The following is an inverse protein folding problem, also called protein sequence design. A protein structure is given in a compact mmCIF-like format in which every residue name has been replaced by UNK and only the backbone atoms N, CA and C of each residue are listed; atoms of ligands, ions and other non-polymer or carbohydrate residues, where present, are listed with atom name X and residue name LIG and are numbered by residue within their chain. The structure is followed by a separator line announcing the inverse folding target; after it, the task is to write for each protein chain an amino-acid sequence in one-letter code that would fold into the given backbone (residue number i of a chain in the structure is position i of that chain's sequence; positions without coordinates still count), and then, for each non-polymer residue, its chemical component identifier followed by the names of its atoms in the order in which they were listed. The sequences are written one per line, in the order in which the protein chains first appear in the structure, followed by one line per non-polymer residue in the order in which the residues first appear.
data_IF_231234143801
#
_entry.id   IF_231234143801
#
_cell.length_a   1.000
_cell.length_b   1.000
_cell.length_c   1.000
_cell.angle_alpha   90.00
_cell.angle_beta   90.00
_cell.angle_gamma   90.00
#
_symmetry.space_group_name_H-M   'P 1'
#
loop_
_entity.id
_entity.type
_entity.pdbx_description
1 polymer ?
#
# COMPACT_ATOMS: atom_id res chain seq x y z
N UNK A 1 -17.23 12.22 -7.54
CA UNK A 1 -16.45 11.01 -7.10
C UNK A 1 -15.91 10.05 -7.66
N UNK A 2 -13.84 9.92 -7.25
CA UNK A 2 -12.73 9.62 -7.73
C UNK A 2 -13.31 8.19 -7.90
N UNK A 3 -13.42 7.14 -9.05
CA UNK A 3 -13.42 5.96 -9.09
C UNK A 3 -12.43 5.33 -8.76
N UNK A 4 -12.26 4.41 -7.72
CA UNK A 4 -11.25 3.54 -7.38
C UNK A 4 -10.37 2.65 -8.87
N UNK A 5 -9.06 2.69 -8.43
CA UNK A 5 -8.36 1.81 -9.65
C UNK A 5 -8.89 0.35 -9.64
N UNK A 6 -9.06 0.12 -11.07
CA UNK A 6 -9.11 -1.74 -11.23
C UNK A 6 -8.21 -2.64 -10.12
N UNK A 7 -6.97 -2.48 -9.69
CA UNK A 7 -5.93 -2.60 -9.24
C UNK A 7 -6.33 -2.58 -7.72
N UNK A 8 -6.93 -1.47 -7.14
CA UNK A 8 -7.62 -1.22 -5.73
C UNK A 8 -8.61 -1.93 -6.07
N UNK A 9 -9.68 -1.96 -6.55
CA UNK A 9 -10.59 -3.05 -6.34
C UNK A 9 -10.47 -4.64 -5.99
N UNK A 10 -9.46 -5.03 -7.24
CA UNK A 10 -8.95 -6.60 -6.94
C UNK A 10 -8.32 -6.78 -6.06
N UNK A 11 -7.34 -5.82 -5.42
CA UNK A 11 -6.56 -6.22 -3.92
C UNK A 11 -7.87 -6.04 -2.75
N UNK A 12 -8.55 -5.11 -2.32
CA UNK A 12 -9.76 -5.35 -1.26
C UNK A 12 -11.20 -6.30 -1.55
N UNK A 13 -11.00 -6.83 -2.62
CA UNK A 13 -12.30 -7.86 -2.84
C UNK A 13 -12.08 -9.04 -2.18
N UNK A 14 -10.35 -9.45 -2.08
CA UNK A 14 -10.01 -10.79 -1.61
C UNK A 14 -8.78 -10.38 -0.40
N UNK A 15 -8.45 -11.35 0.83
CA UNK A 15 -7.65 -11.66 1.86
C UNK A 15 -6.19 -11.36 0.39
N UNK A 16 -5.46 -10.78 1.32
CA UNK A 16 -4.03 -10.39 0.49
C UNK A 16 -3.39 -11.52 0.40
N UNK A 17 -3.17 -12.53 0.96
CA UNK A 17 -2.09 -13.60 1.14
C UNK A 17 -0.68 -13.42 1.34
N UNK A 18 0.19 -13.77 0.05
CA UNK A 18 1.42 -13.26 -0.20
C UNK A 18 1.44 -12.44 -1.40
N UNK A 19 0.39 -11.69 -1.65
CA UNK A 19 0.53 -10.72 -2.88
C UNK A 19 1.50 -9.79 -3.16
N UNK A 20 2.68 -9.66 -4.16
CA UNK A 20 3.55 -9.10 -3.96
C UNK A 20 3.28 -7.75 -3.91
N UNK A 21 4.70 -6.30 -3.08
CA UNK A 21 3.95 -5.35 -3.29
C UNK A 21 3.74 -4.71 -4.20
N UNK A 22 3.55 -5.17 -5.46
CA UNK A 22 3.42 -4.34 -6.71
C UNK A 22 2.04 -4.67 -7.03
N UNK A 23 1.07 -5.61 -6.16
CA UNK A 23 -0.35 -5.62 -6.16
C UNK A 23 -1.02 -4.54 -4.95
N UNK A 24 -0.38 -3.75 -4.41
CA UNK A 24 -1.06 -2.38 -3.85
C UNK A 24 -1.17 -1.22 -5.38
N UNK A 25 -2.48 -0.83 -4.95
CA UNK A 25 -2.46 0.64 -5.59
C UNK A 25 -1.84 1.38 -5.14
N UNK A 26 -1.43 2.63 -6.33
CA UNK A 26 -0.09 3.49 -6.32
C UNK A 26 1.02 3.11 -6.28
N UNK A 27 1.53 1.43 -6.26
CA UNK A 27 2.37 0.85 -5.80
C UNK A 27 2.85 0.61 -7.11
N UNK A 28 3.45 0.59 -8.41
CA UNK A 28 4.00 0.43 -9.89
C UNK A 28 5.59 -0.19 -9.46
N UNK A 29 5.59 -0.94 -10.50
CA UNK A 29 7.18 -2.00 -10.92
C UNK A 29 8.40 -1.28 -10.18
N UNK A 30 8.46 0.41 -10.50
CA UNK A 30 9.24 1.20 -9.90
C UNK A 30 9.50 1.34 -8.87
N UNK A 31 8.28 1.65 -7.96
CA UNK A 31 7.94 1.71 -6.20
C UNK A 31 9.10 0.65 -5.96
N UNK A 32 7.83 -0.29 -6.51
CA UNK A 32 7.83 -1.94 -5.83
C UNK A 32 9.29 -2.82 -5.47
N UNK A 33 9.71 -2.31 -6.74
CA UNK A 33 11.56 -2.43 -6.75
C UNK A 33 12.30 -1.77 -5.82
N UNK A 34 11.73 -0.70 -5.44
CA UNK A 34 12.71 -0.26 -4.68
C UNK A 34 12.08 -0.86 -3.02
N UNK A 35 10.94 -0.65 -3.12
CA UNK A 35 9.96 -1.46 -1.51
C UNK A 35 10.81 -3.03 -1.43
N UNK A 36 10.85 -3.66 -2.51
CA UNK A 36 11.62 -4.75 -2.54
C UNK A 36 12.99 -5.04 -1.84
N UNK A 37 14.00 -4.19 -2.77
CA UNK A 37 15.12 -3.08 -2.10
C UNK A 37 15.49 -3.48 -0.50
N UNK A 38 14.41 -3.03 -0.20
CA UNK A 38 14.44 -2.49 1.75
C UNK A 38 13.59 -3.59 2.42
N UNK A 39 13.33 -4.89 1.37
CA UNK A 39 12.84 -6.10 2.22
C UNK A 39 11.28 -5.85 2.26
N UNK A 40 10.43 -4.90 1.75
CA UNK A 40 8.89 -4.88 1.67
C UNK A 40 8.60 -5.62 -0.02
N UNK A 41 9.24 -6.66 -0.17
CA UNK A 41 8.44 -7.49 -1.28
C UNK A 41 7.56 -7.80 -1.26
N UNK A 42 6.62 -7.99 -0.05
CA UNK A 42 5.35 -8.61 -0.37
C UNK A 42 4.14 -7.48 0.44
N UNK A 43 2.81 -7.54 0.30
CA UNK A 43 1.70 -6.40 0.52
C UNK A 43 1.65 -6.57 1.77
N UNK A 44 1.67 -7.53 2.43
CA UNK A 44 1.67 -8.07 4.56
C UNK A 44 2.71 -7.03 4.96
N UNK A 45 4.24 -7.22 4.10
CA UNK A 45 5.31 -6.26 5.15
C UNK A 45 5.13 -5.14 4.92
N UNK A 46 4.25 -4.13 3.84
CA UNK A 46 3.68 -3.05 4.06
C UNK A 46 2.57 -3.01 4.51
N UNK A 47 1.79 -3.68 5.08
CA UNK A 47 0.35 -3.88 5.84
C UNK A 47 0.94 -3.43 7.29
N UNK A 48 2.09 -4.63 7.76
CA UNK A 48 2.67 -4.69 9.08
C UNK A 48 3.65 -3.02 9.36
N UNK A 49 4.25 -2.41 8.42
CA UNK A 49 4.57 -0.87 8.52
C UNK A 49 3.09 0.05 8.83
N UNK A 50 2.14 0.14 7.65
CA UNK A 50 0.87 0.50 8.25
C UNK A 50 0.34 0.32 9.85
N UNK A 51 0.39 -0.85 10.13
CA UNK A 51 -0.15 -1.34 11.48
C UNK A 51 0.74 -0.59 12.76
N UNK A 52 1.96 -0.85 12.22
CA UNK A 52 3.02 -0.15 13.15
C UNK A 52 2.70 1.64 13.48
N UNK A 53 2.46 2.37 12.27
CA UNK A 53 2.26 3.44 12.14
C UNK A 53 0.89 3.73 13.10
N UNK A 54 0.28 2.94 13.53
CA UNK A 54 -1.20 2.88 14.33
C UNK A 54 -2.15 3.47 13.06
N UNK A 55 -2.33 2.92 11.75
CA UNK A 55 -2.83 3.21 10.25
C UNK A 55 -2.83 4.91 10.30
N UNK A 56 -1.91 5.65 10.97
CA UNK A 56 -1.98 7.19 10.50
C UNK A 56 -1.35 7.74 9.45
N UNK A 57 -2.40 7.83 8.75
CA UNK A 57 -2.35 8.48 7.36
C UNK A 57 -1.03 8.98 7.19
N UNK A 58 -0.55 10.37 7.67
CA UNK A 58 -0.11 11.49 7.57
C UNK A 58 1.59 10.93 7.58
N UNK A 59 1.57 9.75 8.96
CA UNK A 59 2.77 9.24 9.14
C UNK A 59 3.05 8.12 8.26
N UNK A 60 1.97 7.23 7.67
CA UNK A 60 2.13 6.14 6.86
C UNK A 60 2.37 6.85 5.59
N UNK A 61 2.29 8.37 5.07
CA UNK A 61 2.46 8.65 3.75
C UNK A 61 3.56 9.68 3.62
N UNK A 62 4.05 9.61 4.80
CA UNK A 62 5.77 10.33 5.00
C UNK A 62 6.41 8.93 4.58
N UNK A 63 6.16 8.14 5.76
CA UNK A 63 6.95 6.86 5.17
C UNK A 63 7.16 6.22 3.91
N UNK A 64 6.26 6.18 2.98
CA UNK A 64 6.04 5.92 1.90
C UNK A 64 6.92 6.24 0.98
N UNK A 65 6.81 7.97 0.93
CA UNK A 65 7.92 8.90 0.16
C UNK A 65 9.19 8.69 1.03
N UNK A 66 9.83 8.24 1.68
CA UNK A 66 11.19 8.36 2.21
C UNK A 66 11.50 7.17 1.73
N UNK A 67 10.46 6.28 1.91
CA UNK A 67 10.90 4.81 1.54
C UNK A 67 11.34 4.67 0.08
N UNK A 68 9.75 4.88 -0.59
CA UNK A 68 10.52 4.33 -2.38
C UNK A 68 10.21 5.85 -3.28
N UNK A 69 9.94 7.04 -2.64
CA UNK A 69 10.02 8.26 -3.64
C UNK A 69 8.56 8.52 -4.00
N UNK A 70 7.69 7.86 -3.29
CA UNK A 70 6.24 7.75 -3.81
C UNK A 70 5.80 9.20 -3.87
N UNK A 71 4.99 9.81 -4.97
CA UNK A 71 4.64 11.10 -4.57
C UNK A 71 3.25 11.32 -3.85
N UNK A 72 2.43 12.15 -3.66
CA UNK A 72 1.28 12.67 -2.92
C UNK A 72 -0.12 11.75 -3.33
N UNK A 73 -0.30 11.22 -5.30
CA UNK A 73 -0.91 10.24 -5.20
C UNK A 73 -0.92 9.22 -4.92
N UNK A 74 0.03 8.66 -5.42
CA UNK A 74 0.56 7.26 -5.36
C UNK A 74 0.55 6.56 -3.54
N UNK A 75 1.04 7.62 -3.05
CA UNK A 75 1.03 7.49 -1.41
C UNK A 75 -0.32 7.11 -0.92
N UNK A 76 -1.61 8.33 -0.78
CA UNK A 76 -2.96 8.40 -0.99
C UNK A 76 -3.37 7.25 -1.61
N UNK A 77 -3.30 6.85 -2.83
CA UNK A 77 -4.08 5.20 -2.96
C UNK A 77 -3.43 4.02 -2.33
N UNK A 78 -1.89 3.91 -2.17
CA UNK A 78 -1.48 3.15 -1.03
C UNK A 78 -1.95 2.90 0.17
N UNK A 79 -2.28 4.28 0.67
CA UNK A 79 -2.86 4.37 2.24
C UNK A 79 -4.89 3.76 2.09
N UNK A 80 -5.87 4.55 0.88
CA UNK A 80 -6.60 4.14 0.94
C UNK A 80 -6.95 2.55 0.44
N UNK A 81 -6.20 2.26 -0.09
CA UNK A 81 -6.26 1.06 -0.18
C UNK A 81 -5.85 -0.48 1.07
N UNK A 82 -5.08 0.40 1.51
CA UNK A 82 -4.65 -0.62 3.38
C UNK A 82 -5.40 -0.57 4.00
N UNK A 83 -6.58 0.94 4.37
CA UNK A 83 -7.31 1.53 5.14
C UNK A 83 -8.72 0.21 4.74
N UNK A 84 -9.41 0.18 3.50
CA UNK A 84 -10.04 -0.27 3.02
C UNK A 84 -9.91 -1.77 2.95
N UNK A 85 -9.11 -2.62 3.03
CA UNK A 85 -8.41 -3.77 3.16
C UNK A 85 -8.79 -4.31 4.53
N UNK A 86 -8.00 -3.65 5.60
CA UNK A 86 -8.46 -3.46 6.75
C UNK A 86 -9.80 -3.23 7.38
N UNK A 87 -10.71 -2.12 6.91
CA UNK A 87 -11.81 -2.48 7.56
C UNK A 87 -13.22 -3.42 6.41
N UNK A 88 -12.30 -4.36 5.54
CA UNK A 88 -12.96 -5.50 5.40
C UNK A 88 -12.42 -6.95 5.69
N UNK A 89 -11.13 -6.89 6.31
CA UNK A 89 -10.47 -8.36 6.72
C UNK A 89 -9.89 -8.11 7.96
N UNK A 90 -9.83 -7.28 8.95
CA UNK A 90 -8.82 -7.09 10.14
C UNK A 90 -9.86 -6.26 11.17
#
# INVERSE_FOLDING_TARGET
MSSTSQKHRDFVGEPMGDKPVTALAGIGSTLGGRLSEKGYDKAYVVLGQYLLLKKDGDMFRDWLNETCNANSKQTLECYDCLAQWCEAFL
#
